data_IF_981908945036
#
_entry.id   IF_981908945036
#
_cell.length_a   1.000
_cell.length_b   1.000
_cell.length_c   1.000
_cell.angle_alpha   90.00
_cell.angle_beta   90.00
_cell.angle_gamma   90.00
#
_symmetry.space_group_name_H-M   'P 1'
#
loop_
_entity.id
_entity.type
_entity.pdbx_description
1 polymer ?
#
# COMPACT_ATOMS: atom_id res chain seq x y z
N UNK A 1 13.98 4.49 27.76
CA UNK A 1 12.24 5.40 27.96
C UNK A 1 12.33 6.68 27.01
N UNK A 2 11.81 7.24 26.05
CA UNK A 2 11.55 8.25 25.58
C UNK A 2 11.02 9.51 26.81
N UNK A 3 11.36 10.48 26.43
CA UNK A 3 10.59 11.43 27.46
C UNK A 3 9.46 11.64 27.10
N UNK A 4 8.81 11.66 25.88
CA UNK A 4 7.44 11.61 25.18
C UNK A 4 7.07 10.53 24.31
N UNK A 5 5.30 10.68 23.75
CA UNK A 5 5.04 9.57 22.83
C UNK A 5 5.84 9.37 21.68
N UNK A 6 6.59 8.39 21.47
CA UNK A 6 7.42 7.86 20.07
C UNK A 6 6.51 7.97 19.04
N UNK A 7 5.14 7.92 18.88
CA UNK A 7 4.13 7.42 17.91
C UNK A 7 3.30 9.36 18.00
N UNK A 8 4.01 10.29 18.52
CA UNK A 8 2.97 11.64 18.42
C UNK A 8 3.60 12.15 17.44
N UNK A 9 2.93 12.08 16.15
CA UNK A 9 3.40 12.99 14.93
C UNK A 9 3.73 14.53 14.88
N UNK A 10 3.12 15.23 15.79
CA UNK A 10 4.08 16.59 16.47
C UNK A 10 5.29 16.60 16.98
N UNK A 11 6.21 15.17 17.04
CA UNK A 11 7.33 15.56 17.50
C UNK A 11 8.25 15.03 16.63
N UNK A 12 9.28 14.78 17.07
CA UNK A 12 11.08 14.23 16.20
C UNK A 12 11.28 13.73 17.32
N UNK A 13 12.18 12.72 16.71
CA UNK A 13 13.11 11.57 17.35
C UNK A 13 14.43 12.55 17.25
N UNK A 14 15.12 13.14 18.34
CA UNK A 14 16.55 13.73 18.47
C UNK A 14 17.77 13.12 17.52
N UNK A 15 18.27 13.84 16.84
CA UNK A 15 19.29 13.08 15.80
C UNK A 15 21.09 12.54 16.84
N UNK A 16 20.74 13.33 18.25
CA UNK A 16 21.70 12.90 19.05
C UNK A 16 21.56 11.84 19.63
N UNK A 17 20.15 11.10 20.13
CA UNK A 17 19.81 9.68 20.08
C UNK A 17 19.32 9.01 19.28
N UNK A 18 19.57 9.30 17.70
CA UNK A 18 18.70 8.23 16.78
C UNK A 18 19.47 8.83 15.57
N UNK A 19 20.20 9.04 15.51
CA UNK A 19 21.32 9.34 14.51
C UNK A 19 21.09 9.03 12.92
N UNK A 20 21.08 9.62 12.06
CA UNK A 20 20.61 9.32 10.48
C UNK A 20 21.60 8.57 10.03
N UNK A 21 20.52 7.54 9.47
CA UNK A 21 21.50 6.39 9.23
C UNK A 21 21.12 6.36 7.69
N UNK A 22 22.19 6.35 6.52
CA UNK A 22 22.15 6.55 5.13
C UNK A 22 21.87 5.00 4.69
N UNK A 23 20.46 5.36 3.24
CA UNK A 23 19.93 3.73 3.40
C UNK A 23 20.24 4.17 1.68
N UNK A 24 20.25 5.14 0.68
CA UNK A 24 19.98 5.46 -0.63
C UNK A 24 19.79 7.00 -1.33
N UNK A 25 19.64 7.11 -2.61
CA UNK A 25 19.68 7.84 -3.45
C UNK A 25 18.58 8.18 -4.34
N UNK A 26 17.28 9.14 -4.44
CA UNK A 26 16.19 8.98 -5.15
C UNK A 26 16.16 10.08 -6.19
N UNK A 27 16.51 9.79 -7.72
CA UNK A 27 16.47 10.98 -8.16
C UNK A 27 15.30 11.13 -9.53
N UNK A 28 14.75 12.12 -9.80
CA UNK A 28 13.64 12.32 -10.51
C UNK A 28 14.70 12.67 -11.99
N UNK A 29 14.55 11.63 -13.24
CA UNK A 29 14.99 12.16 -14.13
C UNK A 29 14.14 12.16 -15.60
N UNK A 30 12.99 11.81 -15.48
CA UNK A 30 11.75 11.99 -16.26
C UNK A 30 10.77 13.13 -16.26
N UNK A 31 10.53 13.51 -16.76
CA UNK A 31 8.91 14.51 -16.86
C UNK A 31 7.65 13.27 -17.31
N UNK A 32 6.52 13.57 -17.01
CA UNK A 32 5.33 12.35 -17.53
C UNK A 32 5.10 13.34 -19.03
N UNK A 33 4.74 11.68 -19.40
CA UNK A 33 4.60 12.43 -21.26
C UNK A 33 3.12 13.23 -21.20
N UNK A 34 1.73 12.62 -20.13
CA UNK A 34 0.86 12.84 -20.19
C UNK A 34 0.34 13.54 -18.43
N UNK A 35 0.69 14.48 -18.56
CA UNK A 35 -0.19 15.10 -16.70
C UNK A 35 -1.48 14.43 -16.39
N UNK A 36 -2.56 14.45 -17.10
CA UNK A 36 -3.64 13.48 -16.73
C UNK A 36 -3.64 11.75 -16.38
N UNK A 37 -2.61 11.60 -17.17
CA UNK A 37 -2.59 10.00 -17.07
C UNK A 37 -1.88 9.56 -15.82
N UNK A 38 -0.59 10.48 -15.65
CA UNK A 38 0.44 10.05 -14.85
C UNK A 38 0.62 10.89 -13.02
N UNK A 39 -0.11 11.68 -13.85
CA UNK A 39 0.07 12.84 -12.26
C UNK A 39 -1.39 12.97 -11.90
N UNK A 40 -2.20 13.25 -12.54
CA UNK A 40 -3.71 13.51 -11.97
C UNK A 40 -4.39 12.31 -11.15
N UNK A 41 -4.48 11.14 -11.93
CA UNK A 41 -4.36 9.41 -11.87
C UNK A 41 -3.88 8.96 -10.82
N UNK A 42 -2.49 9.47 -10.55
CA UNK A 42 -1.99 9.18 -9.50
C UNK A 42 -2.32 9.02 -8.34
N UNK A 43 -2.23 7.30 -7.62
CA UNK A 43 -2.47 6.78 -6.39
C UNK A 43 -1.89 6.45 -5.37
N UNK A 44 -1.19 7.30 -4.14
CA UNK A 44 -0.68 7.02 -3.40
C UNK A 44 -1.04 6.23 -1.93
N UNK A 45 -1.32 5.32 -1.42
CA UNK A 45 -1.84 5.12 -0.40
C UNK A 45 -0.76 4.26 1.11
N UNK A 46 -0.76 4.91 1.94
CA UNK A 46 0.02 4.35 3.07
C UNK A 46 -0.26 2.86 3.28
N UNK A 47 -1.07 2.58 3.19
CA UNK A 47 -1.70 0.68 3.47
C UNK A 47 -0.62 -0.04 1.90
N UNK A 48 -0.32 0.60 0.77
CA UNK A 48 0.37 -0.09 0.08
C UNK A 48 2.07 -0.50 0.80
N UNK A 49 2.24 -1.36 1.45
CA UNK A 49 3.48 -1.35 1.78
C UNK A 49 4.25 -3.17 1.39
N UNK A 50 5.45 -3.24 1.48
CA UNK A 50 6.10 -3.94 1.08
C UNK A 50 6.37 -5.14 2.55
N UNK A 51 6.38 -6.38 2.53
CA UNK A 51 7.35 -7.26 3.43
C UNK A 51 8.31 -6.52 3.46
N UNK A 52 8.66 -6.49 5.16
CA UNK A 52 9.81 -5.99 5.56
C UNK A 52 9.32 -4.52 6.03
N UNK A 53 8.15 -3.98 5.50
CA UNK A 53 7.92 -2.33 6.31
C UNK A 53 6.42 -2.69 7.03
N UNK A 54 6.34 -1.52 7.94
CA UNK A 54 4.63 -1.94 8.57
C UNK A 54 4.53 -0.62 8.90
N UNK A 55 3.14 -0.77 9.99
CA UNK A 55 2.51 0.64 10.41
C UNK A 55 2.99 0.78 11.67
N UNK A 56 3.06 1.60 12.22
CA UNK A 56 3.41 1.92 13.70
C UNK A 56 1.91 2.53 14.26
N UNK A 57 1.79 2.47 15.64
CA UNK A 57 0.17 2.74 16.45
C UNK A 57 0.44 4.44 16.72
N UNK A 58 1.24 5.03 15.55
CA UNK A 58 0.49 6.70 15.63
C UNK A 58 -1.10 6.48 14.84
N UNK A 59 -1.47 7.54 16.06
CA UNK A 59 -3.18 7.48 15.60
C UNK A 59 -3.68 8.39 14.20
N UNK A 60 -2.70 9.27 13.40
CA UNK A 60 -2.42 9.88 12.54
C UNK A 60 -2.51 8.72 11.68
N UNK A 61 -1.69 8.02 11.40
CA UNK A 61 -1.14 7.38 10.28
C UNK A 61 -2.20 5.99 10.30
N UNK A 62 -2.77 5.54 11.58
CA UNK A 62 -3.83 4.74 11.74
C UNK A 62 -4.89 4.98 11.19
N UNK A 63 -5.53 6.38 10.93
CA UNK A 63 -6.96 7.19 10.18
C UNK A 63 -6.51 6.87 8.77
N UNK A 64 -5.07 7.53 8.26
CA UNK A 64 -4.68 6.89 6.65
C UNK A 64 -4.77 5.86 6.33
N UNK A 65 -4.38 4.60 7.14
CA UNK A 65 -4.70 3.56 6.34
C UNK A 65 -5.47 2.92 5.91
N UNK A 66 -7.63 3.66 6.02
CA UNK A 66 -8.19 3.46 5.91
C UNK A 66 -8.28 4.75 4.57
N UNK A 67 -8.30 5.72 5.19
CA UNK A 67 -9.02 7.03 4.07
C UNK A 67 -8.13 7.28 2.88
N UNK A 68 -7.11 6.97 2.07
CA UNK A 68 -6.79 6.89 1.16
C UNK A 68 -6.90 5.73 -0.02
N UNK A 69 -7.16 4.54 0.42
CA UNK A 69 -8.07 3.67 -0.49
C UNK A 69 -9.17 3.58 -0.82
N UNK A 70 -10.30 4.23 0.56
CA UNK A 70 -11.26 5.00 -0.42
C UNK A 70 -11.59 6.04 -0.57
N UNK A 71 -10.85 7.35 -0.27
CA UNK A 71 -10.92 8.15 -1.57
C UNK A 71 -10.80 8.12 -2.78
N UNK A 72 -9.62 7.07 -3.24
CA UNK A 72 -8.92 6.48 -4.28
C UNK A 72 -10.39 5.74 -5.42
N UNK A 73 -10.72 5.09 -4.13
CA UNK A 73 -12.05 4.54 -5.20
C UNK A 73 -13.08 5.27 -5.56
N UNK A 74 -13.45 5.91 -5.04
CA UNK A 74 -14.50 7.40 -5.45
C UNK A 74 -13.87 8.10 -6.50
N UNK A 75 -12.37 8.63 -6.18
CA UNK A 75 -11.85 9.62 -7.40
C UNK A 75 -11.61 9.15 -8.75
N UNK A 76 -11.18 7.81 -8.32
CA UNK A 76 -10.55 6.74 -9.52
C UNK A 76 -11.36 5.75 -10.20
N UNK A 77 -12.30 5.08 -9.29
CA UNK A 77 -13.18 3.96 -9.57
C UNK A 77 -12.04 3.06 -8.87
N UNK A 78 -12.94 1.53 -8.33
CA UNK A 78 -12.84 0.27 -7.87
C UNK A 78 -11.49 0.13 -8.83
N UNK A 79 -11.18 -0.24 -10.02
CA UNK A 79 -9.85 -0.61 -10.59
C UNK A 79 -9.00 0.28 -10.87
N UNK A 80 -8.97 1.57 -10.38
CA UNK A 80 -7.89 2.46 -10.18
C UNK A 80 -6.28 2.11 -10.34
N UNK A 81 -6.15 0.70 -9.62
CA UNK A 81 -5.07 0.07 -9.89
C UNK A 81 -4.86 -0.67 -11.26
N UNK A 82 -5.39 -0.39 -12.46
CA UNK A 82 -5.27 -0.65 -13.66
C UNK A 82 -4.66 0.58 -14.72
N UNK A 83 -4.74 1.42 -13.86
CA UNK A 83 -3.94 2.91 -14.30
C UNK A 83 -2.19 2.66 -14.75
N UNK A 84 -1.99 3.22 -15.82
CA UNK A 84 -0.54 2.58 -16.04
C UNK A 84 0.38 3.21 -14.61
N UNK A 85 0.39 4.32 -13.81
CA UNK A 85 1.31 4.73 -13.05
C UNK A 85 0.69 4.15 -11.82
N UNK A 86 -0.31 3.05 -11.55
CA UNK A 86 -0.74 2.84 -10.49
C UNK A 86 -0.29 1.62 -10.83
N UNK A 87 -0.16 0.88 -11.81
CA UNK A 87 -0.21 -0.81 -11.69
C UNK A 87 1.26 -0.74 -11.03
N UNK A 88 1.58 -2.19 -10.53
CA UNK A 88 2.89 -2.73 -9.85
C UNK A 88 3.73 -3.66 -11.04
N UNK A 89 4.87 -3.10 -10.85
CA UNK A 89 5.80 -3.81 -11.84
C UNK A 89 6.01 -5.27 -11.69
N UNK A 90 5.51 -6.14 -10.75
CA UNK A 90 5.69 -7.32 -10.30
C UNK A 90 4.28 -8.20 -10.59
N UNK A 91 4.52 -9.56 -10.46
CA UNK A 91 3.63 -10.37 -10.57
C UNK A 91 2.17 -10.33 -9.64
N UNK A 92 1.45 -9.69 -9.96
CA UNK A 92 0.30 -9.31 -9.19
C UNK A 92 -0.90 -10.65 -9.56
N UNK A 93 -1.65 -11.27 -8.17
CA UNK A 93 -2.49 -12.24 -8.89
C UNK A 93 -3.09 -11.80 -7.28
N UNK A 94 -4.64 -11.05 -7.75
CA UNK A 94 -5.18 -10.10 -6.86
C UNK A 94 -6.73 -11.20 -6.94
N UNK A 95 -7.57 -11.16 -5.89
CA UNK A 95 -8.43 -11.73 -6.06
C UNK A 95 -10.01 -11.20 -6.30
N UNK A 96 -9.55 -9.79 -6.41
CA UNK A 96 -10.86 -8.89 -6.99
C UNK A 96 -11.20 -9.14 -8.27
N UNK A 97 -12.72 -8.89 -8.76
CA UNK A 97 -13.49 -9.33 -9.74
C UNK A 97 -13.97 -7.97 -10.30
N UNK A 98 -14.70 -8.05 -11.99
CA UNK A 98 -15.53 -7.03 -11.79
C UNK A 98 -15.42 -5.55 -12.03
N UNK A 99 -16.06 -4.23 -11.53
CA UNK A 99 -15.80 -3.44 -10.99
C UNK A 99 -16.60 -2.48 -12.58
N UNK A 100 -16.75 -0.78 -12.07
CA UNK A 100 -16.65 -0.02 -13.41
C UNK A 100 -15.27 -0.38 -14.25
N UNK A 101 -14.93 -0.69 -15.52
CA UNK A 101 -14.42 -0.01 -16.30
C UNK A 101 -12.41 -1.21 -15.82
N UNK A 102 -13.14 -2.59 -16.23
CA UNK A 102 -12.47 -3.73 -16.11
C UNK A 102 -12.02 -3.83 -17.17
N UNK A 103 -10.73 -3.97 -17.58
CA UNK A 103 -9.56 -4.09 -19.00
C UNK A 103 -8.99 -5.19 -18.78
N UNK A 104 -8.18 -5.75 -17.81
CA UNK A 104 -7.22 -6.72 -17.53
C UNK A 104 -7.31 -8.13 -18.09
N UNK A 105 -8.64 -8.20 -18.47
CA UNK A 105 -9.54 -9.66 -18.92
C UNK A 105 -9.93 -10.20 -17.52
N UNK A 106 -9.98 -9.90 -16.26
CA UNK A 106 -10.86 -10.25 -14.89
C UNK A 106 -10.40 -11.83 -14.37
N UNK A 107 -8.93 -11.99 -14.79
CA UNK A 107 -8.88 -12.97 -14.49
C UNK A 107 -9.04 -14.29 -15.34
N UNK A 108 -10.13 -14.33 -16.36
CA UNK A 108 -11.28 -15.25 -16.96
C UNK A 108 -12.04 -15.67 -16.27
N UNK A 109 -12.21 -16.72 -16.77
CA UNK A 109 -12.64 -17.85 -16.18
C UNK A 109 -12.25 -18.43 -14.54
N UNK A 110 -10.80 -18.14 -14.33
CA UNK A 110 -10.55 -18.59 -12.70
C UNK A 110 -11.89 -18.31 -12.21
N UNK A 111 -11.67 -19.63 -11.04
CA UNK A 111 -12.50 -19.56 -9.84
C UNK A 111 -12.52 -18.36 -8.75
N UNK A 112 -13.50 -18.01 -8.41
CA UNK A 112 -13.77 -16.68 -7.87
C UNK A 112 -13.97 -16.40 -6.38
N UNK A 113 -13.28 -18.16 -5.91
CA UNK A 113 -13.54 -18.50 -4.44
C UNK A 113 -12.43 -18.74 -3.74
N UNK A 114 -12.08 -18.54 -1.90
CA UNK A 114 -10.71 -19.67 -1.61
C UNK A 114 -11.72 -19.98 -0.13
N UNK A 115 -11.30 -20.79 0.50
CA UNK A 115 -10.33 -21.94 0.21
C UNK A 115 -11.05 -22.85 -0.84
N UNK A 116 -10.17 -23.10 -1.82
CA UNK A 116 -10.62 -24.04 -3.25
C UNK A 116 -9.25 -25.31 -2.98
N UNK A 117 -9.94 -26.61 -4.08
CA UNK A 117 -9.45 -27.72 -4.13
C UNK A 117 -8.49 -27.21 -5.55
N UNK A 118 -8.38 -26.59 -6.26
CA UNK A 118 -7.83 -25.99 -7.10
C UNK A 118 -6.13 -25.11 -7.34
N UNK A 119 -6.14 -24.58 -5.91
CA UNK A 119 -4.86 -24.26 -5.85
C UNK A 119 -4.95 -22.98 -6.09
N UNK A 120 -5.95 -22.13 -6.22
CA UNK A 120 -5.94 -20.96 -6.71
C UNK A 120 -6.35 -19.53 -5.62
N UNK A 121 -5.54 -18.77 -5.59
CA UNK A 121 -5.67 -17.96 -4.36
C UNK A 121 -4.85 -18.26 -3.10
N UNK A 122 -4.17 -19.21 -3.23
CA UNK A 122 -3.30 -19.35 -1.75
C UNK A 122 -2.84 -18.11 -1.21
N UNK A 123 -2.74 -18.27 -0.01
CA UNK A 123 -2.17 -17.43 1.29
C UNK A 123 -0.71 -17.57 1.19
N UNK A 124 0.20 -16.72 1.37
CA UNK A 124 1.86 -16.10 1.93
C UNK A 124 1.80 -16.16 3.10
N UNK A 125 1.84 -17.49 3.50
CA UNK A 125 2.19 -17.39 5.51
C UNK A 125 3.41 -16.92 5.97
N UNK A 126 4.26 -16.78 5.05
CA UNK A 126 5.93 -16.50 4.97
C UNK A 126 6.14 -14.89 5.06
N UNK A 127 4.94 -14.10 4.93
CA UNK A 127 5.39 -12.82 4.74
C UNK A 127 4.49 -12.22 6.29
N UNK A 128 3.81 -13.22 6.89
CA UNK A 128 3.34 -12.87 8.28
C UNK A 128 3.78 -11.81 8.93
N UNK A 129 3.26 -10.64 9.63
CA UNK A 129 3.75 -9.73 10.43
C UNK A 129 3.89 -10.53 11.71
N UNK A 130 5.34 -10.59 12.72
CA UNK A 130 4.88 -10.88 14.38
C UNK A 130 4.04 -10.22 14.84
N UNK A 131 3.45 -10.41 15.97
CA UNK A 131 2.38 -10.18 16.64
C UNK A 131 2.82 -8.66 17.80
N UNK A 132 1.84 -7.68 17.62
CA UNK A 132 2.44 -6.52 18.47
C UNK A 132 1.38 -6.88 20.15
N UNK A 133 2.50 -6.37 21.05
CA UNK A 133 1.52 -6.79 22.32
C UNK A 133 1.17 -5.50 23.41
N UNK A 134 -0.44 -6.02 23.70
CA UNK A 134 -1.26 -4.63 23.48
C UNK A 134 -1.33 -5.11 25.37
N UNK A 135 -1.73 -3.49 25.52
CA UNK A 135 -1.99 -3.59 26.91
C UNK A 135 -2.88 -2.77 27.24
N UNK A 136 -4.18 -2.64 28.16
CA UNK A 136 -4.77 -1.36 28.82
C UNK A 136 -5.70 -1.52 29.86
#
# INVERSE_FOLDING_TARGET
>A
NMPYNPFDLTKVWYHDEFPLIEVGVMELNRNPENYFQDVEQAAFAPTTIVPGISFSPDRMLQGRLFSYADAQRYRLGANYYQIPVNAAKCPVNIYHRDGQGRIDGNHGSTIGYAPNSFGEWAEQPEFKNPPLDVSG
#
